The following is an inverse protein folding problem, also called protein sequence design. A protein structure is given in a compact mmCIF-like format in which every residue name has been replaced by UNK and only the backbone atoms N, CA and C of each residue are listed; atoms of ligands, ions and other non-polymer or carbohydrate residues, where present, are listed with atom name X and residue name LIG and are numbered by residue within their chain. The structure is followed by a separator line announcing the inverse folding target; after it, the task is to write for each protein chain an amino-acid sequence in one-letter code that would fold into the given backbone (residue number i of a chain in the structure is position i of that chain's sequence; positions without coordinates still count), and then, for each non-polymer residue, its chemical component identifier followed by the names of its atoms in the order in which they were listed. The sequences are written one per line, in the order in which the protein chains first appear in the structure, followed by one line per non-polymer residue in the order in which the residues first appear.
data_IF_978708838820
#
_entry.id   IF_978708838820
#
_cell.length_a   1.000
_cell.length_b   1.000
_cell.length_c   1.000
_cell.angle_alpha   90.00
_cell.angle_beta   90.00
_cell.angle_gamma   90.00
#
_symmetry.space_group_name_H-M   'P 1'
#
loop_
_entity.id
_entity.type
_entity.pdbx_description
1 polymer ?
#
# COMPACT_ATOMS: atom_id res chain seq x y z
N UNK A 1 -1.69 -8.75 21.65
CA UNK A 1 -2.92 -7.54 22.06
C UNK A 1 -4.14 -8.48 23.06
N UNK A 2 -4.91 -7.53 23.53
CA UNK A 2 -5.55 -8.30 23.73
C UNK A 2 -7.22 -7.08 23.92
N UNK A 3 -8.39 -7.41 24.31
CA UNK A 3 -9.67 -6.52 24.54
C UNK A 3 -10.04 -7.12 26.10
N UNK A 4 -10.73 -6.14 26.92
CA UNK A 4 -11.26 -6.20 27.78
C UNK A 4 -12.97 -5.58 27.86
N UNK A 5 -13.97 -6.41 27.81
CA UNK A 5 -15.67 -5.68 28.18
C UNK A 5 -15.87 -6.51 29.25
N UNK A 6 -16.34 -5.18 30.26
CA UNK A 6 -15.92 -5.43 31.78
C UNK A 6 -15.38 -6.12 32.13
N UNK A 7 -15.22 -7.42 32.66
CA UNK A 7 -14.62 -8.34 33.06
C UNK A 7 -14.50 -9.22 31.97
N UNK A 8 -14.54 -9.82 30.81
CA UNK A 8 -14.30 -10.67 30.00
C UNK A 8 -13.11 -10.18 29.50
N UNK A 9 -12.02 -11.16 28.89
CA UNK A 9 -11.01 -10.76 28.46
C UNK A 9 -10.09 -11.29 26.89
N UNK A 10 -10.58 -10.92 26.43
CA UNK A 10 -9.63 -11.97 25.17
C UNK A 10 -8.95 -11.21 24.45
N UNK A 11 -7.87 -12.13 24.48
CA UNK A 11 -6.13 -12.30 24.25
C UNK A 11 -5.39 -13.22 23.30
N UNK A 12 -6.49 -14.42 22.30
CA UNK A 12 -5.51 -15.01 21.31
C UNK A 12 -5.98 -14.05 19.92
N UNK A 13 -4.79 -14.92 19.07
CA UNK A 13 -4.54 -13.60 17.87
C UNK A 13 -5.79 -14.11 16.81
N UNK A 14 -6.66 -15.26 17.30
CA UNK A 14 -8.36 -15.37 16.73
C UNK A 14 -9.19 -14.42 17.40
N UNK A 15 -9.06 -13.77 18.37
CA UNK A 15 -9.65 -12.71 19.32
C UNK A 15 -9.71 -11.12 18.98
N UNK A 16 -7.92 -10.79 18.75
CA UNK A 16 -7.56 -10.03 18.37
C UNK A 16 -6.52 -9.55 18.34
N UNK A 17 -5.97 -8.98 17.13
CA UNK A 17 -4.71 -8.32 16.66
C UNK A 17 -4.33 -7.02 16.17
N UNK A 18 -3.30 -6.40 16.64
CA UNK A 18 -3.54 -5.29 16.56
C UNK A 18 -3.11 -4.84 14.86
N UNK A 19 -3.49 -4.15 14.50
CA UNK A 19 -3.27 -3.46 12.67
C UNK A 19 -1.45 -2.86 12.71
N UNK A 20 -1.09 -3.43 11.72
CA UNK A 20 0.37 -2.80 11.77
C UNK A 20 0.55 -1.82 11.53
N UNK A 21 -0.69 -0.61 11.32
CA UNK A 21 -0.29 0.85 11.50
C UNK A 21 -0.72 1.36 12.88
N UNK A 22 -1.07 0.09 14.01
CA UNK A 22 -1.38 0.58 15.27
C UNK A 22 -0.08 1.49 15.65
N UNK A 23 -1.00 2.63 16.58
CA UNK A 23 0.01 2.68 18.19
C UNK A 23 0.56 1.97 18.92
N UNK A 24 0.92 1.87 19.75
CA UNK A 24 1.19 0.99 20.74
C UNK A 24 0.59 1.32 22.30
N UNK A 25 -0.17 0.90 23.06
CA UNK A 25 -1.17 1.81 24.16
C UNK A 25 -2.07 0.92 24.45
N UNK A 26 -2.21 1.26 25.82
CA UNK A 26 -3.49 0.68 26.20
C UNK A 26 -4.88 1.77 26.65
N UNK A 27 -5.92 1.70 25.89
CA UNK A 27 -6.64 2.47 25.75
C UNK A 27 -8.10 2.09 26.32
N UNK A 28 -8.51 3.07 27.23
CA UNK A 28 -10.46 2.22 27.57
C UNK A 28 -11.08 3.91 27.02
N UNK A 29 -12.15 3.56 26.94
CA UNK A 29 -13.43 4.01 26.62
C UNK A 29 -14.84 3.57 26.27
N UNK A 30 -15.95 4.33 26.53
CA UNK A 30 -17.17 3.99 25.24
C UNK A 30 -16.94 3.58 23.80
N UNK A 31 -18.41 2.75 23.38
CA UNK A 31 -18.08 2.59 22.28
C UNK A 31 -19.23 3.12 21.35
N UNK A 32 -18.70 3.83 20.16
CA UNK A 32 -19.34 4.16 19.28
C UNK A 32 -19.22 3.33 18.12
N UNK A 33 -20.40 3.11 17.77
CA UNK A 33 -20.22 2.09 16.38
C UNK A 33 -20.41 3.08 15.08
N UNK A 34 -19.22 3.36 14.20
CA UNK A 34 -19.68 4.00 13.26
C UNK A 34 -19.74 3.57 11.46
N UNK A 35 -20.42 2.21 11.51
CA UNK A 35 -20.69 1.62 10.13
C UNK A 35 -19.41 1.14 9.61
N UNK A 36 -19.10 1.81 8.21
CA UNK A 36 -17.76 0.96 7.51
C UNK A 36 -16.90 2.22 8.19
N UNK A 37 -17.30 3.47 8.72
CA UNK A 37 -16.34 4.19 9.26
C UNK A 37 -15.10 5.05 8.00
N UNK A 38 -16.23 5.33 6.99
CA UNK A 38 -15.66 6.01 5.30
C UNK A 38 -16.19 7.33 5.65
N UNK A 39 -15.26 8.08 4.95
CA UNK A 39 -15.43 9.50 4.47
C UNK A 39 -15.35 9.30 3.41
N UNK A 40 -15.90 9.91 2.29
CA UNK A 40 -16.16 10.57 1.26
C UNK A 40 -16.23 11.85 1.15
N UNK A 41 -15.37 12.81 0.59
CA UNK A 41 -15.10 14.31 0.57
C UNK A 41 -16.37 14.20 -0.63
N UNK A 42 -17.37 15.20 -0.13
CA UNK A 42 -18.27 15.98 -1.39
C UNK A 42 -18.12 16.69 -2.52
N UNK A 43 -17.45 15.82 -3.59
CA UNK A 43 -16.77 16.53 -4.66
C UNK A 43 -17.37 15.76 -5.87
N UNK A 44 -18.46 16.29 -6.41
CA UNK A 44 -19.47 15.95 -7.60
C UNK A 44 -19.77 14.75 -7.61
N UNK A 45 -20.94 14.30 -6.97
CA UNK A 45 -22.13 13.44 -6.80
C UNK A 45 -22.35 12.13 -6.42
N UNK A 46 -21.37 12.22 -4.78
CA UNK A 46 -22.30 11.26 -4.32
C UNK A 46 -20.63 11.84 -2.83
N UNK A 47 -21.47 11.74 -1.79
CA UNK A 47 -20.94 12.00 -0.63
C UNK A 47 -21.39 10.88 0.73
N UNK A 48 -20.69 10.38 1.07
CA UNK A 48 -20.62 9.29 2.58
C UNK A 48 -20.13 9.76 3.71
N UNK A 49 -20.69 9.95 4.97
CA UNK A 49 -19.46 10.79 5.97
C UNK A 49 -20.37 9.37 7.23
N UNK A 50 -19.65 8.68 7.83
CA UNK A 50 -20.47 7.29 9.04
C UNK A 50 -20.22 7.98 9.77
N UNK A 51 -19.35 9.56 9.93
CA UNK A 51 -19.76 10.14 11.46
C UNK A 51 -20.36 11.55 11.53
N UNK A 52 -21.09 11.61 10.25
CA UNK A 52 -21.73 12.67 10.62
C UNK A 52 -22.54 13.55 11.68
N UNK A 53 -23.24 12.53 12.32
CA UNK A 53 -24.28 12.19 13.58
C UNK A 53 -23.77 11.97 14.75
N UNK A 54 -21.88 11.91 14.70
CA UNK A 54 -21.77 10.67 16.19
C UNK A 54 -20.35 11.61 16.01
N UNK A 55 -20.84 11.82 17.87
CA UNK A 55 -19.88 12.26 19.16
C UNK A 55 -18.86 10.89 19.10
N UNK A 56 -17.78 10.79 18.39
CA UNK A 56 -16.26 10.14 18.92
C UNK A 56 -15.18 10.19 19.33
N UNK A 57 -15.36 11.96 20.26
CA UNK A 57 -14.32 12.29 20.75
C UNK A 57 -13.85 11.69 22.10
N UNK A 58 -12.82 11.61 22.34
CA UNK A 58 -12.14 10.42 23.80
C UNK A 58 -13.12 9.12 23.74
N UNK A 59 -13.46 8.14 22.93
CA UNK A 59 -14.15 7.15 22.20
C UNK A 59 -13.10 5.97 21.53
N UNK A 60 -13.67 4.89 21.91
CA UNK A 60 -13.24 3.86 21.28
C UNK A 60 -14.31 3.51 19.99
N UNK A 61 -13.74 3.90 18.59
CA UNK A 61 -14.63 3.61 17.41
C UNK A 61 -14.44 2.01 17.25
N UNK A 62 -15.78 1.65 16.91
CA UNK A 62 -16.05 0.39 16.21
C UNK A 62 -16.53 0.70 14.68
N UNK A 63 -15.57 -0.06 13.58
CA UNK A 63 -15.94 0.22 12.47
C UNK A 63 -16.06 -1.06 11.77
N UNK A 64 -16.87 -1.82 10.60
CA UNK A 64 -16.76 -2.99 9.70
C UNK A 64 -15.54 -2.90 9.03
N UNK A 65 -14.99 -3.78 8.56
CA UNK A 65 -14.01 -4.18 7.35
C UNK A 65 -14.85 -3.73 6.14
N UNK A 66 -13.79 -3.39 4.95
CA UNK A 66 -14.71 -3.45 3.46
C UNK A 66 -15.88 -2.42 3.65
N UNK A 67 -16.74 -1.95 2.62
CA UNK A 67 -17.80 -1.01 2.47
C UNK A 67 -18.71 -1.36 2.22
N UNK A 68 -20.17 -0.67 1.81
CA UNK A 68 -21.42 -1.29 1.58
C UNK A 68 -21.36 -2.12 -0.03
N UNK A 69 -21.67 -3.54 0.20
CA UNK A 69 -21.40 -3.77 -0.91
C UNK A 69 -23.25 -4.46 -1.69
N UNK A 70 -24.03 -3.71 -0.79
CA UNK A 70 -25.41 -3.51 -1.77
C UNK A 70 -25.63 -2.40 -2.61
N UNK A 71 -24.98 -1.45 -2.55
CA UNK A 71 -24.20 -0.57 -3.53
C UNK A 71 -24.60 -0.84 -4.66
N UNK A 72 -24.91 0.27 -5.68
CA UNK A 72 -25.19 0.67 -6.92
C UNK A 72 -23.21 0.44 -7.54
N UNK A 73 -23.29 -0.28 -8.39
CA UNK A 73 -21.53 -0.41 -8.73
C UNK A 73 -20.65 0.96 -8.99
N UNK A 74 -21.22 1.98 -9.14
CA UNK A 74 -20.63 3.31 -9.79
C UNK A 74 -20.12 3.36 -8.08
N UNK A 75 -21.17 3.88 -6.73
CA UNK A 75 -20.94 3.94 -5.68
C UNK A 75 -19.51 2.96 -5.05
N UNK A 76 -19.92 1.70 -5.21
CA UNK A 76 -18.87 0.49 -4.93
C UNK A 76 -17.49 1.27 -5.58
N UNK A 77 -16.92 1.46 -6.21
CA UNK A 77 -15.71 1.82 -7.30
C UNK A 77 -15.62 3.05 -6.04
N UNK A 78 -16.32 4.51 -6.08
CA UNK A 78 -15.96 5.46 -5.29
C UNK A 78 -15.55 4.73 -3.90
N UNK A 79 -16.46 4.00 -2.91
CA UNK A 79 -15.95 3.62 -1.67
C UNK A 79 -15.01 3.06 -1.25
N UNK A 80 -14.55 2.23 -2.37
CA UNK A 80 -13.60 1.01 -2.75
C UNK A 80 -12.27 2.07 -2.42
N UNK A 81 -12.26 3.18 -2.77
CA UNK A 81 -10.87 3.91 -2.65
C UNK A 81 -10.93 4.20 -1.51
N UNK A 82 -11.91 4.67 0.20
CA UNK A 82 -12.06 5.02 0.66
C UNK A 82 -11.88 3.87 1.78
N UNK A 83 -12.09 2.64 1.41
CA UNK A 83 -12.38 1.63 2.24
C UNK A 83 -10.90 1.10 3.00
N UNK A 84 -10.12 1.14 2.95
CA UNK A 84 -8.78 1.20 3.43
C UNK A 84 -8.28 1.22 5.18
N UNK A 85 -7.81 0.44 5.93
CA UNK A 85 -8.02 0.12 7.08
C UNK A 85 -7.18 1.66 7.74
N UNK A 86 -5.87 1.58 7.10
CA UNK A 86 -5.59 3.23 7.50
C UNK A 86 -6.12 4.62 7.37
N UNK A 87 -6.83 4.66 6.39
CA UNK A 87 -7.43 5.67 5.92
C UNK A 87 -8.94 5.90 6.74
N UNK A 88 -9.59 4.11 7.18
CA UNK A 88 -10.33 4.67 8.46
C UNK A 88 -10.07 5.10 9.53
N UNK A 89 -8.68 4.66 9.83
CA UNK A 89 -8.39 4.76 11.40
C UNK A 89 -7.91 6.43 11.49
N UNK A 90 -7.49 6.90 10.23
CA UNK A 90 -7.37 8.49 10.63
C UNK A 90 -8.33 9.22 10.53
N UNK A 91 -9.30 8.56 10.01
CA UNK A 91 -10.76 9.11 9.39
C UNK A 91 -11.35 9.24 11.56
N UNK A 92 -11.17 8.67 11.68
CA UNK A 92 -11.65 8.59 13.56
C UNK A 92 -10.59 9.01 14.62
N UNK A 93 -9.55 9.37 13.68
CA UNK A 93 -8.32 9.80 14.73
C UNK A 93 -8.74 10.98 14.66
N UNK A 94 -9.20 11.98 13.14
CA UNK A 94 -9.22 13.66 13.27
C UNK A 94 -10.18 13.77 13.83
N UNK A 95 -11.55 13.33 14.19
CA UNK A 95 -12.71 13.14 14.98
C UNK A 95 -12.24 13.33 16.67
N UNK A 96 -10.82 12.82 16.88
CA UNK A 96 -10.60 12.75 18.56
C UNK A 96 -11.07 11.69 19.17
N UNK A 97 -11.29 10.25 18.09
CA UNK A 97 -11.01 8.85 19.08
C UNK A 97 -10.05 8.67 19.40
N UNK A 98 -10.08 8.09 20.49
CA UNK A 98 -8.51 6.98 20.99
C UNK A 98 -8.33 6.02 20.64
N UNK A 99 -9.12 5.26 20.06
CA UNK A 99 -8.66 3.88 19.31
C UNK A 99 -9.90 3.17 18.49
N UNK A 100 -9.24 2.32 18.01
CA UNK A 100 -10.27 2.33 16.29
C UNK A 100 -10.18 0.57 16.57
N UNK A 101 -11.56 0.00 16.44
CA UNK A 101 -11.41 -1.76 16.51
C UNK A 101 -12.55 -2.26 15.14
N UNK A 102 -11.67 -3.03 14.20
CA UNK A 102 -12.29 -3.51 13.08
C UNK A 102 -12.90 -4.73 12.84
N UNK A 103 -14.04 -5.00 13.12
CA UNK A 103 -14.54 -6.05 12.74
C UNK A 103 -14.40 -6.47 12.10
N UNK A 104 -14.80 -8.18 10.77
CA UNK A 104 -14.96 -8.56 9.58
C UNK A 104 -16.35 -8.77 9.70
N UNK A 105 -17.80 -8.14 9.15
CA UNK A 105 -18.79 -7.79 9.41
C UNK A 105 -19.13 -9.33 8.89
N UNK A 106 -20.86 -9.89 9.51
CA UNK A 106 -21.55 -11.11 9.59
C UNK A 106 -22.03 -11.29 7.98
N UNK A 107 -22.12 -10.25 6.87
CA UNK A 107 -22.44 -10.37 6.00
C UNK A 107 -21.35 -9.99 5.07
N UNK A 108 -19.62 -10.12 5.30
CA UNK A 108 -18.55 -10.09 4.70
C UNK A 108 -18.09 -11.32 4.37
N UNK A 109 -17.16 -10.91 3.26
CA UNK A 109 -16.09 -12.51 3.18
C UNK A 109 -15.24 -12.41 4.52
N UNK A 110 -15.14 -13.84 5.11
CA UNK A 110 -14.27 -14.66 6.24
C UNK A 110 -14.97 -13.88 7.49
N UNK A 111 -16.10 -13.77 7.53
CA UNK A 111 -16.81 -13.12 8.56
C UNK A 111 -16.54 -13.04 10.13
N UNK A 112 -16.26 -12.53 10.93
CA UNK A 112 -15.76 -13.05 11.88
C UNK A 112 -13.81 -13.27 12.46
N UNK A 113 -13.56 -13.46 11.30
CA UNK A 113 -12.18 -13.75 11.20
C UNK A 113 -11.49 -12.29 11.65
N UNK A 114 -10.19 -12.40 12.47
CA UNK A 114 -9.46 -11.36 12.53
C UNK A 114 -8.08 -11.18 11.09
N UNK A 115 -8.45 -9.82 11.14
CA UNK A 115 -7.61 -9.39 9.72
C UNK A 115 -6.13 -9.86 10.23
N UNK A 116 -5.17 -10.69 9.06
CA UNK A 116 -3.86 -10.80 9.31
C UNK A 116 -3.28 -9.99 8.87
N UNK A 117 -1.85 -9.79 9.84
CA UNK A 117 -0.69 -8.59 9.93
C UNK A 117 -0.18 -8.51 8.48
N UNK A 118 -0.50 -7.47 8.19
CA UNK A 118 0.25 -7.25 6.80
C UNK A 118 1.07 -6.48 6.49
N UNK A 119 1.89 -6.01 5.58
CA UNK A 119 2.93 -5.31 5.34
C UNK A 119 2.68 -3.68 5.34
N UNK A 120 2.99 -2.67 6.44
CA UNK A 120 2.77 -1.51 6.31
C UNK A 120 3.80 -0.62 5.48
N UNK A 121 3.63 0.46 4.32
CA UNK A 121 4.35 0.97 4.25
C UNK A 121 5.11 2.43 4.60
N UNK A 122 4.05 2.55 5.91
CA UNK A 122 4.22 4.06 6.18
C UNK A 122 5.35 4.19 7.56
N UNK A 123 6.40 4.81 7.66
CA UNK A 123 7.80 4.34 8.52
C UNK A 123 6.99 4.61 9.84
N UNK A 124 5.82 5.12 10.12
CA UNK A 124 5.42 5.61 11.67
C UNK A 124 4.07 5.01 11.60
N UNK A 125 3.38 4.78 13.20
CA UNK A 125 2.28 4.41 13.32
C UNK A 125 1.17 5.73 12.94
N UNK A 126 0.03 4.82 12.94
CA UNK A 126 -0.94 5.77 12.36
C UNK A 126 -1.40 7.09 13.56
N UNK A 127 -0.71 6.95 14.69
CA UNK A 127 -1.07 7.95 15.97
C UNK A 127 -2.55 7.72 16.54
N UNK A 128 -3.12 6.65 16.06
CA UNK A 128 -3.86 6.12 17.02
C UNK A 128 -3.81 4.17 17.33
N UNK A 129 -4.37 3.51 17.96
CA UNK A 129 -4.45 2.72 19.07
C UNK A 129 -5.39 1.81 17.62
N UNK A 130 -5.18 0.74 17.16
CA UNK A 130 -5.79 0.30 16.13
C UNK A 130 -5.85 -1.32 16.41
N UNK A 131 -6.71 -2.22 16.24
CA UNK A 131 -6.98 -3.59 16.33
C UNK A 131 -8.42 -4.18 15.90
N UNK A 132 -7.99 -5.36 15.09
CA UNK A 132 -9.05 -6.11 14.17
C UNK A 132 -9.50 -6.99 15.42
N UNK A 133 -10.80 -7.49 15.20
CA UNK A 133 -11.09 -8.26 16.63
C UNK A 133 -12.03 -9.11 15.93
N UNK A 134 -12.53 -10.36 16.47
CA UNK A 134 -13.36 -11.38 16.26
C UNK A 134 -14.53 -11.02 15.88
N UNK A 135 -15.66 -11.74 15.30
CA UNK A 135 -16.93 -11.83 15.63
C UNK A 135 -17.71 -11.71 16.91
N UNK A 136 -17.05 -12.74 17.67
CA UNK A 136 -17.08 -13.03 19.01
C UNK A 136 -16.62 -11.65 19.53
N UNK A 137 -16.00 -11.04 20.01
CA UNK A 137 -15.64 -10.03 20.46
C UNK A 137 -16.64 -8.74 20.35
N UNK A 138 -17.00 -8.89 18.95
CA UNK A 138 -17.75 -7.48 18.26
C UNK A 138 -19.27 -8.09 19.47
N UNK A 139 -19.89 -9.21 18.85
CA UNK A 139 -21.25 -9.52 19.67
C UNK A 139 -21.19 -9.61 21.00
N UNK A 140 -19.71 -9.34 21.91
CA UNK A 140 -19.65 -9.36 23.23
C UNK A 140 -20.03 -7.83 23.89
N UNK A 141 -19.55 -6.88 22.62
CA UNK A 141 -19.64 -5.24 22.49
C UNK A 141 -21.57 -5.13 22.31
N UNK A 142 -21.62 -6.11 20.97
CA UNK A 142 -23.18 -5.29 20.67
C UNK A 142 -24.24 -6.15 21.50
N UNK A 143 -23.87 -7.02 22.41
CA UNK A 143 -24.65 -7.82 23.73
C UNK A 143 -25.62 -6.61 23.87
N UNK A 144 -24.74 -5.61 24.77
CA UNK A 144 -24.80 -4.22 25.28
C UNK A 144 -26.42 -3.44 24.81
N UNK A 145 -26.64 -3.78 23.42
CA UNK A 145 -27.98 -3.75 23.11
C UNK A 145 -28.68 -4.37 22.68
N UNK A 146 -29.84 -4.81 23.41
CA UNK A 146 -31.36 -5.56 23.24
C UNK A 146 -31.97 -5.45 22.12
N UNK A 147 -31.88 -6.55 21.20
CA UNK A 147 -32.93 -6.77 20.19
C UNK A 147 -32.13 -6.22 18.75
N UNK A 148 -30.56 -5.81 19.13
CA UNK A 148 -29.82 -4.99 17.46
C UNK A 148 -28.51 -6.46 17.56
N UNK A 149 -28.55 -6.92 16.32
CA UNK A 149 -27.75 -7.41 16.33
C UNK A 149 -26.74 -6.82 15.40
N UNK A 150 -25.15 -6.93 15.23
CA UNK A 150 -24.02 -6.56 14.26
C UNK A 150 -24.33 -6.86 12.93
N UNK A 151 -25.13 -7.62 12.75
CA UNK A 151 -25.51 -8.26 11.59
C UNK A 151 -26.50 -7.25 10.81
N UNK A 152 -27.76 -7.16 11.55
CA UNK A 152 -29.07 -6.03 11.32
C UNK A 152 -28.15 -4.54 11.21
N UNK A 153 -27.17 -4.23 11.83
CA UNK A 153 -26.61 -2.93 11.67
C UNK A 153 -26.12 -2.91 10.21
N UNK A 154 -25.05 -4.11 9.87
CA UNK A 154 -24.58 -3.65 8.60
C UNK A 154 -25.50 -4.26 8.00
N UNK A 155 -26.70 -5.03 7.40
CA UNK A 155 -27.72 -4.92 6.74
C UNK A 155 -28.19 -3.57 6.20
N UNK A 156 -28.48 -2.60 7.52
CA UNK A 156 -29.15 -1.44 7.18
C UNK A 156 -28.12 -0.67 6.17
N UNK A 157 -26.57 -0.95 6.81
CA UNK A 157 -25.65 -0.20 5.48
C UNK A 157 -25.21 -0.04 4.41
N UNK A 158 -25.31 -1.86 4.30
CA UNK A 158 -25.13 -2.50 2.94
C UNK A 158 -25.51 -1.33 1.78
N UNK A 159 -26.55 -1.06 1.52
CA UNK A 159 -26.83 -0.18 0.30
C UNK A 159 -26.01 1.24 0.08
N UNK A 160 -25.24 1.66 1.44
CA UNK A 160 -24.83 2.62 1.12
C UNK A 160 -25.84 3.58 1.61
N UNK A 161 -26.75 3.88 2.22
CA UNK A 161 -28.18 4.74 2.28
C UNK A 161 -27.58 5.71 3.29
N UNK A 162 -27.16 7.23 2.92
CA UNK A 162 -26.56 8.13 3.93
C UNK A 162 -27.37 8.23 5.02
N UNK A 163 -28.70 7.76 4.94
CA UNK A 163 -29.51 8.01 6.15
C UNK A 163 -29.86 7.36 7.43
N UNK A 164 -28.94 5.88 6.54
CA UNK A 164 -28.09 5.26 7.88
C UNK A 164 -27.11 4.98 8.71
N UNK A 165 -27.38 5.65 9.76
CA UNK A 165 -26.00 6.65 10.74
C UNK A 165 -25.50 5.31 11.57
N UNK A 166 -24.48 5.29 12.11
CA UNK A 166 -23.87 4.71 12.91
C UNK A 166 -24.47 4.78 14.49
N UNK A 167 -23.81 4.90 15.69
CA UNK A 167 -24.66 5.07 16.70
C UNK A 167 -24.23 4.97 18.27
N UNK A 168 -24.04 5.25 19.54
CA UNK A 168 -23.52 4.97 20.63
C UNK A 168 -23.59 3.61 20.79
N UNK A 169 -22.93 3.09 21.73
CA UNK A 169 -23.19 1.61 22.47
C UNK A 169 -23.34 1.65 24.08
N UNK A 170 -24.65 1.70 24.81
CA UNK A 170 -24.63 2.39 25.95
C UNK A 170 -24.27 1.49 26.78
N UNK A 171 -23.81 1.68 27.75
CA UNK A 171 -23.23 0.78 28.97
C UNK A 171 -22.15 -0.10 28.90
N UNK A 172 -21.45 0.09 28.12
CA UNK A 172 -20.38 -1.23 27.45
C UNK A 172 -19.10 -0.02 27.63
N UNK A 173 -18.10 -0.40 27.96
CA UNK A 173 -16.43 0.22 28.11
C UNK A 173 -15.43 -0.37 27.55
N UNK A 174 -14.86 -0.53 26.70
CA UNK A 174 -13.95 -1.35 25.96
C UNK A 174 -12.52 -0.78 26.81
N UNK A 175 -11.46 -1.79 26.92
CA UNK A 175 -10.00 -1.43 26.88
C UNK A 175 -9.33 -2.32 25.78
N UNK A 176 -8.77 -1.66 25.21
CA UNK A 176 -7.59 -1.97 23.83
C UNK A 176 -6.41 -2.11 24.12
N UNK A 177 -6.01 -3.33 24.63
CA UNK A 177 -4.16 -2.88 24.51
C UNK A 177 -3.50 -3.42 23.29
N UNK A 178 -3.10 -2.73 22.45
CA UNK A 178 -2.47 -2.89 21.30
C UNK A 178 -1.00 -2.86 21.57
N UNK A 179 -0.24 -3.93 20.81
CA UNK A 179 1.11 -3.90 21.06
C UNK A 179 1.60 -4.38 19.16
N UNK A 180 2.36 -3.76 18.71
CA UNK A 180 2.98 -3.80 17.18
C UNK A 180 4.57 -3.90 17.62
N UNK A 181 5.22 -5.05 17.49
CA UNK A 181 6.66 -5.17 17.46
C UNK A 181 6.73 -4.10 16.27
N UNK A 182 7.66 -3.34 15.86
CA UNK A 182 8.54 -2.84 14.58
C UNK A 182 10.01 -3.35 14.89
N UNK A 183 10.01 -3.84 14.12
CA UNK A 183 11.31 -4.13 13.21
C UNK A 183 12.15 -3.44 12.75
N UNK A 184 13.63 -3.23 13.09
CA UNK A 184 13.61 -2.02 12.16
C UNK A 184 15.35 -2.73 11.23
N UNK A 185 15.44 -2.94 10.06
CA UNK A 185 16.43 -3.67 8.74
C UNK A 185 17.27 -2.63 8.35
N UNK A 186 18.33 -2.73 7.98
CA UNK A 186 19.13 -2.06 7.25
C UNK A 186 19.05 -2.56 5.68
N UNK A 187 18.53 -1.77 4.44
CA UNK A 187 18.59 -2.32 3.60
C UNK A 187 19.80 -1.16 2.89
N UNK A 188 20.79 -1.72 1.97
CA UNK A 188 21.57 -1.32 1.45
C UNK A 188 21.25 -0.93 -0.42
N UNK A 189 21.56 0.57 -1.18
CA UNK A 189 21.62 0.31 -2.36
C UNK A 189 22.45 -0.03 -3.02
N UNK A 190 22.93 -0.04 -4.24
CA UNK A 190 24.14 -0.69 -4.88
C UNK A 190 23.89 0.62 -6.03
N UNK A 191 24.84 1.68 -5.99
CA UNK A 191 24.61 2.35 -7.29
C UNK A 191 26.47 2.57 -8.00
N UNK A 192 26.61 2.40 -9.28
CA UNK A 192 27.99 2.96 -10.11
C UNK A 192 27.37 3.63 -10.85
N UNK A 193 28.43 4.55 -11.55
CA UNK A 193 28.48 5.44 -12.51
C UNK A 193 29.24 5.43 -13.58
N UNK A 194 29.07 4.71 -14.93
CA UNK A 194 30.37 5.23 -15.97
C UNK A 194 30.24 6.68 -16.42
N UNK A 195 31.58 7.30 -16.65
CA UNK A 195 31.39 7.97 -17.01
C UNK A 195 31.10 8.34 -18.52
N UNK A 196 30.74 9.09 -18.93
CA UNK A 196 30.55 9.67 -20.66
C UNK A 196 32.47 9.38 -21.06
N UNK A 197 32.52 9.23 -22.66
CA UNK A 197 33.65 9.19 -22.76
C UNK A 197 33.46 10.00 -24.15
N UNK A 198 32.96 11.47 -24.08
CA UNK A 198 33.15 12.42 -24.39
C UNK A 198 32.67 13.92 -23.42
N UNK A 199 32.96 14.92 -23.25
CA UNK A 199 33.23 15.98 -22.47
C UNK A 199 31.84 16.11 -22.83
N UNK A 200 30.75 16.10 -21.30
CA UNK A 200 29.40 16.36 -21.29
C UNK A 200 29.36 17.91 -21.11
N UNK A 201 30.37 19.06 -20.77
CA UNK A 201 30.57 20.28 -20.45
C UNK A 201 28.64 20.96 -21.52
N UNK A 202 27.81 21.32 -21.18
CA UNK A 202 27.04 22.32 -22.02
C UNK A 202 25.63 21.39 -22.72
N UNK A 203 26.00 19.87 -22.24
CA UNK A 203 24.87 19.07 -22.55
C UNK A 203 24.05 19.24 -21.16
N UNK A 204 22.95 18.81 -21.71
CA UNK A 204 21.63 19.15 -20.66
C UNK A 204 21.19 18.03 -20.33
N UNK A 205 21.29 17.98 -18.91
CA UNK A 205 20.94 16.76 -18.31
C UNK A 205 21.55 15.60 -18.30
N UNK A 206 22.96 15.28 -18.49
CA UNK A 206 24.20 14.53 -18.62
C UNK A 206 24.32 13.65 -18.11
N UNK A 207 22.78 13.26 -17.38
CA UNK A 207 22.50 11.73 -17.18
C UNK A 207 22.00 10.90 -17.98
N UNK A 208 21.77 9.54 -17.70
CA UNK A 208 20.82 8.35 -17.80
C UNK A 208 21.02 7.49 -16.55
N UNK A 209 20.39 6.93 -16.26
CA UNK A 209 19.80 5.74 -15.15
C UNK A 209 19.37 4.66 -15.35
N UNK A 210 20.11 3.73 -15.60
CA UNK A 210 19.27 1.81 -15.38
C UNK A 210 19.19 1.94 -13.97
N UNK A 211 18.00 1.22 -13.64
CA UNK A 211 17.38 0.46 -12.46
C UNK A 211 16.96 -0.74 -11.91
N UNK A 212 16.98 -1.95 -10.55
CA UNK A 212 16.53 -2.53 -10.96
C UNK A 212 15.95 -2.53 -9.40
N UNK A 213 15.15 -3.15 -9.03
CA UNK A 213 15.77 -3.98 -7.74
C UNK A 213 16.22 -5.24 -7.28
N UNK A 214 16.82 -5.66 -6.28
CA UNK A 214 17.32 -6.96 -5.83
C UNK A 214 17.21 -7.54 -4.56
N UNK A 215 16.03 -6.93 -3.90
CA UNK A 215 15.73 -7.56 -2.98
C UNK A 215 14.44 -8.39 -2.73
N UNK A 216 13.94 -9.12 -2.60
CA UNK A 216 12.72 -10.45 -3.16
C UNK A 216 12.25 -10.85 -2.17
N UNK A 217 10.71 -11.13 -1.61
CA UNK A 217 9.71 -11.53 -0.37
C UNK A 217 10.41 -12.79 0.69
N UNK A 218 12.00 -13.72 0.06
CA UNK A 218 12.37 -14.69 1.04
C UNK A 218 11.26 -15.42 1.39
N UNK A 219 10.96 -15.46 2.64
CA UNK A 219 9.73 -16.53 3.08
C UNK A 219 8.62 -15.82 2.88
N UNK A 220 8.16 -15.06 2.60
CA UNK A 220 6.53 -14.32 2.54
C UNK A 220 5.85 -13.73 3.63
N UNK A 221 7.23 -13.58 5.03
CA UNK A 221 6.44 -13.28 6.56
C UNK A 221 5.94 -11.86 6.15
N UNK A 222 5.70 -11.05 5.09
CA UNK A 222 5.82 -9.48 4.96
C UNK A 222 4.10 -9.62 4.75
N UNK A 223 2.97 -10.50 4.51
CA UNK A 223 2.31 -11.07 4.22
C UNK A 223 2.19 -9.99 2.39
N UNK A 224 2.88 -9.96 1.97
CA UNK A 224 2.81 -9.43 0.64
C UNK A 224 3.06 -10.62 -0.54
N UNK A 225 3.17 -11.84 -0.04
CA UNK A 225 3.08 -13.05 -0.49
C UNK A 225 1.83 -13.12 -1.37
N UNK A 226 2.41 -13.57 -2.54
CA UNK A 226 0.30 -13.99 -3.51
C UNK A 226 0.62 -15.87 -3.24
N UNK A 227 1.52 -16.50 -2.62
CA UNK A 227 1.87 -18.24 -2.14
C UNK A 227 -0.17 -18.09 -1.92
N UNK A 228 0.00 -19.72 -1.68
CA UNK A 228 -1.09 -20.36 -1.51
C UNK A 228 -1.05 -20.74 -0.28
N UNK A 229 -2.03 -21.22 0.51
CA UNK A 229 -1.86 -21.43 2.34
C UNK A 229 -0.47 -23.15 2.32
N UNK A 230 -0.78 -23.82 1.27
CA UNK A 230 0.47 -24.83 1.15
C UNK A 230 2.21 -24.16 0.92
N UNK A 231 2.09 -23.15 0.18
CA UNK A 231 3.01 -22.60 0.08
C UNK A 231 3.60 -21.35 0.60
N UNK A 232 2.72 -21.18 1.56
CA UNK A 232 3.15 -20.03 2.61
C UNK A 232 4.44 -19.30 2.84
N UNK A 233 5.20 -20.99 3.22
CA UNK A 233 6.33 -20.94 4.19
C UNK A 233 7.51 -21.32 3.10
N UNK A 234 7.55 -21.13 1.97
CA UNK A 234 8.72 -21.68 0.92
C UNK A 234 9.36 -20.52 0.68
N UNK A 235 10.41 -20.57 0.15
CA UNK A 235 11.31 -19.65 -0.46
C UNK A 235 10.58 -19.29 -1.34
N UNK A 236 10.29 -17.66 -1.73
CA UNK A 236 10.51 -17.35 -2.64
C UNK A 236 11.92 -16.89 -3.62
N UNK A 237 12.26 -17.39 -4.39
CA UNK A 237 13.95 -17.64 -4.95
C UNK A 237 13.88 -16.20 -5.83
N UNK A 238 12.26 -15.37 -6.49
CA UNK A 238 12.78 -14.29 -7.49
C UNK A 238 13.54 -14.14 -8.81
N UNK A 239 12.76 -15.51 -9.37
CA UNK A 239 13.68 -15.75 -10.80
C UNK A 239 13.40 -14.18 -11.78
N UNK A 240 12.00 -13.81 -11.92
CA UNK A 240 11.57 -13.05 -12.46
C UNK A 240 11.48 -11.79 -12.34
N UNK A 241 10.48 -11.82 -10.56
CA UNK A 241 10.90 -10.33 -9.77
C UNK A 241 11.87 -11.25 -8.77
N UNK A 242 12.84 -10.75 -8.82
CA UNK A 242 13.54 -9.29 -9.72
C UNK A 242 14.75 -9.65 -10.65
N UNK A 243 15.43 -10.92 -9.99
CA UNK A 243 16.76 -11.09 -11.02
C UNK A 243 16.63 -10.82 -12.11
N UNK A 244 15.53 -11.17 -13.11
CA UNK A 244 16.08 -11.06 -14.20
C UNK A 244 16.26 -9.54 -14.41
N UNK A 245 15.26 -8.51 -13.86
CA UNK A 245 15.80 -7.35 -13.96
C UNK A 245 17.33 -6.76 -13.97
N UNK A 246 17.63 -7.55 -12.47
CA UNK A 246 18.84 -6.94 -12.14
C UNK A 246 20.14 -7.56 -13.20
N UNK A 247 19.49 -8.93 -13.61
CA UNK A 247 20.70 -9.40 -14.39
C UNK A 247 21.01 -9.04 -16.09
N UNK A 248 19.71 -8.09 -16.37
CA UNK A 248 19.21 -7.08 -17.70
C UNK A 248 19.79 -5.99 -17.59
N UNK A 249 20.04 -4.95 -16.07
CA UNK A 249 20.62 -4.03 -15.37
C UNK A 249 22.39 -4.65 -15.85
N UNK A 250 22.97 -5.36 -14.86
CA UNK A 250 24.16 -5.59 -14.87
C UNK A 250 24.45 -6.04 -16.51
N UNK A 251 24.40 -6.65 -17.02
CA UNK A 251 24.32 -6.83 -18.99
C UNK A 251 24.64 -5.91 -19.76
N UNK A 252 23.77 -5.25 -19.97
CA UNK A 252 23.86 -3.61 -20.00
C UNK A 252 24.46 -2.85 -19.69
N UNK A 253 25.09 -2.92 -18.23
CA UNK A 253 25.86 -1.74 -18.15
C UNK A 253 27.92 -2.60 -18.25
N UNK A 254 27.56 -3.69 -18.31
CA UNK A 254 28.56 -4.68 -18.97
C UNK A 254 29.25 -4.24 -20.42
N UNK A 255 28.34 -4.57 -21.10
CA UNK A 255 28.17 -3.51 -22.39
C UNK A 255 28.36 -1.76 -23.04
N UNK A 256 27.94 -1.56 -22.00
CA UNK A 256 28.06 0.10 -21.56
C UNK A 256 29.40 0.24 -21.73
N UNK A 257 30.16 -0.26 -20.56
CA UNK A 257 31.18 0.18 -20.18
C UNK A 257 32.49 0.22 -21.11
N UNK A 258 32.21 -0.39 -22.01
CA UNK A 258 32.89 -0.88 -23.12
C UNK A 258 32.76 -0.07 -25.05
N UNK A 259 31.18 0.67 -24.48
CA UNK A 259 30.86 1.31 -25.80
C UNK A 259 31.31 2.62 -25.53
N UNK A 260 30.95 3.51 -26.92
CA UNK A 260 31.28 5.25 -26.60
C UNK A 260 29.71 5.04 -26.02
N UNK A 261 30.10 6.79 -24.77
CA UNK A 261 28.86 7.25 -24.34
C UNK A 261 29.00 8.46 -24.43
N UNK A 262 27.87 9.21 -24.31
CA UNK A 262 27.48 10.44 -24.74
C UNK A 262 26.95 11.07 -23.45
N UNK A 263 27.03 10.69 -22.22
CA UNK A 263 26.22 11.32 -21.13
C UNK A 263 26.47 9.75 -20.24
N UNK A 264 26.79 10.52 -18.81
CA UNK A 264 26.98 9.39 -17.89
C UNK A 264 25.99 8.68 -17.85
N UNK A 265 26.17 7.42 -17.42
CA UNK A 265 25.26 6.17 -17.00
C UNK A 265 25.50 6.15 -15.06
N UNK A 266 24.16 6.23 -15.17
CA UNK A 266 23.92 5.73 -13.76
C UNK A 266 23.36 4.30 -13.44
N UNK A 267 24.03 3.34 -12.62
CA UNK A 267 23.37 1.69 -12.79
C UNK A 267 23.23 1.77 -11.26
N UNK A 268 21.67 1.57 -10.70
CA UNK A 268 21.52 1.37 -9.42
C UNK A 268 20.23 0.23 -9.10
N UNK A 269 20.97 -0.48 -8.05
CA UNK A 269 20.34 -1.71 -7.30
C UNK A 269 19.80 -1.05 -6.39
N UNK A 270 18.13 -1.27 -6.02
CA UNK A 270 17.14 -0.66 -5.12
C UNK A 270 17.19 -2.00 -3.99
N UNK A 271 17.34 -1.40 -2.86
CA UNK A 271 16.53 -2.34 -1.87
C UNK A 271 15.75 -2.20 -1.45
N UNK A 272 14.64 -3.39 -0.89
CA UNK A 272 13.49 -2.64 -0.06
C UNK A 272 12.28 -2.41 -1.12
N UNK A 273 12.37 -2.73 -2.10
CA UNK A 273 11.17 -2.06 -3.20
C UNK A 273 9.90 -3.02 -2.75
N UNK A 274 10.35 -4.23 -2.10
CA UNK A 274 9.07 -5.12 -1.98
C UNK A 274 8.36 -4.88 -0.49
N UNK A 275 9.28 -4.22 0.05
CA UNK A 275 8.39 -3.10 1.67
C UNK A 275 7.94 -1.73 1.01
N UNK A 276 7.77 -1.19 -0.43
CA UNK A 276 7.18 -0.28 -0.56
C UNK A 276 8.39 0.67 -1.05
N UNK A 277 9.09 0.53 -2.16
CA UNK A 277 9.90 1.32 -2.68
C UNK A 277 11.22 2.28 -1.76
N UNK A 278 11.83 1.72 -0.40
CA UNK A 278 11.98 1.70 0.69
C UNK A 278 13.37 2.55 -0.32
N UNK A 279 14.06 1.50 -1.07
CA UNK A 279 15.47 2.56 -1.51
C UNK A 279 16.08 3.18 -2.17
N UNK A 280 14.74 3.19 -3.02
CA UNK A 280 15.15 4.28 -4.61
C UNK A 280 14.23 5.36 -3.54
N UNK A 281 13.02 5.35 -3.18
CA UNK A 281 12.20 6.19 -2.23
C UNK A 281 13.66 7.32 -1.27
N UNK A 282 15.21 6.66 -0.76
CA UNK A 282 16.37 7.26 0.03
C UNK A 282 16.67 8.46 -0.54
N UNK A 283 17.02 6.75 -1.88
CA UNK A 283 18.10 7.70 -3.30
C UNK A 283 17.08 9.00 -3.70
N UNK A 284 15.93 9.17 -4.25
CA UNK A 284 15.63 10.10 -4.57
C UNK A 284 15.23 11.45 -3.34
N UNK A 285 15.45 10.80 -1.75
CA UNK A 285 15.19 11.89 -0.92
C UNK A 285 16.36 12.99 -0.87
N UNK A 286 17.58 11.93 -0.97
CA UNK A 286 19.06 12.13 -0.61
C UNK A 286 20.25 11.80 -2.01
N UNK A 287 19.96 12.35 -3.07
CA UNK A 287 20.48 11.87 -4.57
C UNK A 287 21.59 12.07 -4.83
N UNK A 288 22.29 11.41 -4.38
CA UNK A 288 24.27 11.74 -4.92
C UNK A 288 24.34 12.49 -6.15
N UNK A 289 23.16 12.68 -7.35
CA UNK A 289 23.28 13.22 -8.53
C UNK A 289 21.84 14.20 -8.57
N UNK A 290 22.00 15.54 -9.20
CA UNK A 290 20.90 16.21 -8.90
C UNK A 290 19.74 15.45 -10.10
N UNK A 291 18.88 14.98 -9.43
CA UNK A 291 17.65 13.92 -10.13
C UNK A 291 17.20 15.22 -11.66
N UNK A 292 17.47 16.76 -11.13
CA UNK A 292 17.07 17.04 -12.62
C UNK A 292 18.28 17.46 -13.77
N UNK A 293 19.32 16.69 -13.42
CA UNK A 293 20.58 16.57 -13.92
C UNK A 293 20.39 14.92 -15.05
N UNK A 294 19.05 14.11 -14.54
CA UNK A 294 18.91 12.79 -15.35
C UNK A 294 17.71 12.69 -16.47
N UNK A 295 18.29 12.73 -17.64
CA UNK A 295 17.50 12.86 -19.04
C UNK A 295 16.64 11.70 -19.09
N UNK A 296 16.67 10.68 -18.47
CA UNK A 296 16.03 9.54 -18.34
C UNK A 296 16.29 8.24 -17.15
N UNK A 297 15.03 7.73 -16.56
CA UNK A 297 15.22 6.48 -16.07
C UNK A 297 14.40 5.67 -16.34
N UNK A 298 15.44 4.28 -16.77
CA UNK A 298 14.74 3.08 -17.34
C UNK A 298 14.92 2.11 -16.04
N UNK A 299 13.74 1.98 -15.42
CA UNK A 299 13.19 0.44 -14.69
C UNK A 299 13.41 -0.65 -15.76
N UNK A 300 14.30 -1.81 -15.15
CA UNK A 300 14.24 -3.30 -15.42
C UNK A 300 13.33 -3.71 -14.32
N UNK A 301 12.21 -3.93 -14.24
CA UNK A 301 11.17 -5.11 -12.84
C UNK A 301 10.74 -6.09 -14.01
N UNK A 302 10.72 -7.64 -13.11
CA UNK A 302 10.30 -8.75 -14.02
C UNK A 302 10.55 -8.82 -15.82
N UNK A 303 11.38 -8.61 -16.30
CA UNK A 303 12.03 -8.36 -17.57
C UNK A 303 12.23 -9.72 -18.27
N UNK A 304 11.95 -11.25 -17.43
CA UNK A 304 12.21 -12.62 -17.62
C UNK A 304 11.07 -13.48 -17.90
N UNK A 305 9.88 -12.73 -18.50
CA UNK A 305 7.79 -13.79 -18.72
C UNK A 305 7.40 -13.22 -19.64
N UNK A 306 8.69 -12.72 -20.81
CA UNK A 306 7.95 -12.38 -22.42
C UNK A 306 7.61 -13.87 -22.79
N UNK A 307 6.29 -13.48 -23.17
CA UNK A 307 5.46 -14.93 -24.24
C UNK A 307 5.28 -14.18 -25.52
N UNK A 308 4.77 -15.17 -26.13
CA UNK A 308 4.66 -14.49 -27.60
C UNK A 308 5.23 -13.45 -28.34
N UNK A 309 6.55 -13.54 -28.15
CA UNK A 309 7.17 -11.78 -28.46
C UNK A 309 6.54 -10.80 -28.00
N UNK A 310 5.96 -10.89 -27.15
CA UNK A 310 5.48 -9.15 -26.26
C UNK A 310 5.74 -8.77 -25.22
N UNK A 311 6.59 -7.25 -25.48
CA UNK A 311 7.14 -6.69 -24.88
C UNK A 311 6.32 -5.57 -24.63
N UNK A 312 5.92 -5.34 -23.04
CA UNK A 312 5.10 -4.63 -22.25
C UNK A 312 5.76 -3.16 -21.89
N UNK A 313 6.12 -2.28 -22.21
CA UNK A 313 6.64 -1.05 -21.70
C UNK A 313 5.75 -0.34 -21.28
N UNK A 314 6.12 0.39 -19.69
CA UNK A 314 4.95 1.34 -19.43
C UNK A 314 5.43 2.37 -19.29
N UNK A 315 4.75 3.40 -18.88
CA UNK A 315 4.80 4.92 -18.96
C UNK A 315 5.59 5.53 -20.43
N UNK A 316 4.87 5.07 -21.43
CA UNK A 316 5.71 5.63 -22.47
C UNK A 316 4.96 6.75 -22.58
N UNK A 317 3.80 7.39 -21.77
CA UNK A 317 3.57 8.58 -22.31
C UNK A 317 4.42 9.82 -21.25
N UNK A 318 5.40 9.69 -20.33
CA UNK A 318 5.55 10.29 -19.98
C UNK A 318 7.03 11.19 -20.38
N UNK A 319 7.36 10.89 -22.08
CA UNK A 319 7.95 11.75 -22.46
C UNK A 319 7.47 11.84 -24.10
N UNK A 320 7.27 12.96 -24.74
CA UNK A 320 6.86 12.86 -26.30
C UNK A 320 8.25 12.12 -26.76
N UNK A 321 9.95 11.58 -26.56
CA UNK A 321 10.31 11.58 -27.00
C UNK A 321 10.29 9.91 -27.36
N UNK A 322 9.61 9.10 -26.21
CA UNK A 322 9.75 7.83 -26.07
C UNK A 322 9.02 6.80 -27.49
N UNK A 323 7.74 7.09 -27.73
CA UNK A 323 7.58 6.65 -29.01
C UNK A 323 8.47 6.52 -30.18
N UNK A 324 9.08 7.73 -30.85
CA UNK A 324 10.10 7.22 -31.43
C UNK A 324 11.19 6.47 -31.09
N UNK A 325 11.61 6.48 -30.06
CA UNK A 325 13.16 6.25 -29.31
C UNK A 325 12.82 4.52 -29.15
N UNK A 326 11.51 4.12 -28.92
CA UNK A 326 10.85 2.87 -28.91
C UNK A 326 10.75 2.39 -30.36
N UNK A 327 10.02 2.61 -31.26
CA UNK A 327 10.14 1.96 -32.27
C UNK A 327 11.36 1.94 -33.17
N UNK A 328 12.28 2.81 -32.70
CA UNK A 328 13.75 3.21 -33.61
C UNK A 328 14.44 1.98 -33.16
N UNK A 329 14.07 1.38 -31.74
CA UNK A 329 14.99 0.72 -30.83
C UNK A 329 14.65 -0.30 -31.45
N UNK A 330 13.28 -0.86 -31.47
CA UNK A 330 12.30 -2.20 -32.14
C UNK A 330 13.12 -2.75 -33.10
N UNK A 331 13.73 -1.70 -34.00
CA UNK A 331 13.77 -2.08 -35.52
C UNK A 331 15.06 -3.58 -35.17
N UNK A 332 15.91 -3.61 -34.93
CA UNK A 332 16.47 -4.31 -34.71
C UNK A 332 16.18 -5.46 -33.97
N UNK A 333 15.30 -5.27 -32.17
CA UNK A 333 14.93 -6.28 -31.75
C UNK A 333 13.34 -7.28 -32.17
N UNK A 334 13.16 -6.47 -33.33
CA UNK A 334 11.78 -7.26 -33.44
C UNK A 334 10.21 -7.69 -32.31
N UNK A 335 10.49 -7.15 -31.49
CA UNK A 335 9.15 -6.98 -30.28
C UNK A 335 8.07 -6.87 -30.68
N UNK A 336 7.02 -7.64 -30.45
CA UNK A 336 5.38 -6.82 -30.61
C UNK A 336 5.12 -6.10 -29.56
N UNK A 337 5.33 -4.55 -29.86
CA UNK A 337 5.15 -3.82 -28.84
C UNK A 337 3.81 -3.71 -28.18
N UNK A 338 3.60 -3.46 -26.84
CA UNK A 338 2.95 -2.98 -26.14
C UNK A 338 2.61 -2.13 -25.14
N UNK A 339 2.85 -0.38 -25.80
CA UNK A 339 2.94 0.71 -25.18
C UNK A 339 1.87 0.66 -24.07
N UNK A 340 2.51 1.10 -23.05
CA UNK A 340 0.95 1.63 -21.61
C UNK A 340 1.56 2.82 -21.48
N UNK A 341 0.58 3.99 -22.08
CA UNK A 341 0.59 5.36 -21.85
C UNK A 341 0.31 5.79 -20.37
N UNK A 342 0.69 5.91 -19.21
CA UNK A 342 0.48 6.28 -17.70
C UNK A 342 1.33 7.27 -17.92
N UNK A 343 0.67 8.08 -17.90
CA UNK A 343 0.96 9.71 -17.73
C UNK A 343 0.90 9.88 -16.10
N UNK A 344 2.57 10.09 -15.90
CA UNK A 344 2.97 9.85 -14.64
C UNK A 344 2.58 11.83 -14.42
N UNK A 345 1.79 12.38 -13.41
CA UNK A 345 1.73 13.70 -13.49
C UNK A 345 2.49 14.28 -12.75
N UNK A 346 3.76 14.86 -13.81
CA UNK A 346 4.43 15.64 -13.16
C UNK A 346 6.24 15.62 -14.17
N UNK A 347 6.91 16.80 -14.18
CA UNK A 347 7.94 16.48 -14.96
C UNK A 347 8.98 15.77 -13.33
N UNK A 348 10.23 15.57 -14.06
CA UNK A 348 11.40 14.18 -13.26
C UNK A 348 11.19 14.95 -11.51
N UNK A 349 10.57 14.17 -10.88
CA UNK A 349 10.59 14.92 -9.16
C UNK A 349 10.89 13.84 -8.44
N UNK A 350 10.76 14.00 -7.31
CA UNK A 350 11.33 13.36 -6.13
C UNK A 350 10.22 12.18 -6.16
N UNK A 351 8.73 12.39 -6.52
CA UNK A 351 7.58 11.64 -6.97
C UNK A 351 7.64 10.46 -8.20
N UNK A 352 8.08 11.22 -9.06
CA UNK A 352 7.90 10.34 -10.38
C UNK A 352 9.32 9.24 -10.29
N UNK A 353 10.57 9.31 -9.97
CA UNK A 353 11.35 7.92 -9.65
C UNK A 353 10.61 7.18 -8.01
N UNK A 354 10.29 7.70 -6.99
CA UNK A 354 9.20 6.51 -6.51
C UNK A 354 8.53 6.42 -7.25
N UNK A 355 7.41 6.94 -8.70
CA UNK A 355 6.41 5.78 -8.99
C UNK A 355 7.17 5.05 -10.00
N UNK A 356 8.14 5.51 -10.31
CA UNK A 356 9.09 4.81 -11.87
C UNK A 356 9.60 3.21 -11.09
N UNK A 357 9.63 2.97 -10.22
CA UNK A 357 10.62 1.98 -9.54
C UNK A 357 9.41 0.93 -9.01
N UNK A 358 8.34 1.64 -9.22
CA UNK A 358 6.94 0.62 -9.03
C UNK A 358 6.37 -0.31 -10.42
N UNK A 359 7.04 0.25 -11.56
CA UNK A 359 6.41 0.37 -12.79
C UNK A 359 7.29 -0.82 -13.95
#
# INVERSE_FOLDING_TARGET
SRVMIGQETFSTETDVRALSFSDNGDVTGEVVFAGYGIVVPGSQDFGYDSYATLDVKDKVVLVLRYFPEDAEQKTKAILARYADLRYKAMAARQRGAKAVLVVTGPRSPNAGETIPMSFDTALAGSGIVAASISGAVAKGIFDAIPGKTLQDAQQALDSANPHVAGFAIPNVTVTVHAMVQREKKTGNNVAAYLPATTAVAGVAKPWIALGAHYDHLGHGEAGNTLATKEDASKIHFGADDNASGSAAVLAAAATLATQPRHRNVLVAFWSAEELGLIGSGAFAANPPIPLDAIAAYLNFDMVGRMQDNKLTIQATGTSPAWAKVIEQSNIAAGFDLLPSPIRISRPMSRRSIRRACRA
#
